data_IF_671693608558
#
_entry.id   IF_671693608558
#
_cell.length_a   1.000
_cell.length_b   1.000
_cell.length_c   1.000
_cell.angle_alpha   90.00
_cell.angle_beta   90.00
_cell.angle_gamma   90.00
#
_symmetry.space_group_name_H-M   'P 1'
#
loop_
_entity.id
_entity.type
_entity.pdbx_description
1 polymer ?
#
# COMPACT_ATOMS: atom_id res chain seq x y z
N UNK A 1 -37.58 14.51 -52.01
CA UNK A 1 -37.74 13.76 -52.29
C UNK A 1 -36.23 12.98 -52.62
N UNK A 2 -35.64 11.90 -52.45
CA UNK A 2 -34.88 11.03 -52.53
C UNK A 2 -33.58 11.30 -52.17
N UNK A 3 -32.44 10.78 -51.68
CA UNK A 3 -32.10 9.53 -51.36
C UNK A 3 -30.88 9.62 -52.50
N UNK A 4 -29.44 9.33 -51.83
CA UNK A 4 -29.63 8.05 -51.29
C UNK A 4 -27.51 7.54 -51.13
N UNK A 5 -27.35 7.49 -50.10
CA UNK A 5 -25.65 6.83 -49.86
C UNK A 5 -25.32 5.90 -51.13
N UNK A 6 -23.98 6.43 -50.85
CA UNK A 6 -22.97 4.90 -51.29
C UNK A 6 -21.70 5.05 -50.32
N UNK A 7 -21.17 4.53 -49.32
CA UNK A 7 -19.64 4.43 -49.07
C UNK A 7 -19.45 3.22 -49.65
N UNK A 8 -17.75 3.35 -49.97
CA UNK A 8 -16.89 2.57 -50.81
C UNK A 8 -16.03 2.60 -49.95
N UNK A 9 -16.34 0.74 -48.99
CA UNK A 9 -15.21 0.80 -48.44
C UNK A 9 -13.81 0.15 -49.34
N UNK A 10 -12.66 0.82 -48.85
CA UNK A 10 -11.33 -0.23 -49.02
C UNK A 10 -11.00 -0.87 -48.41
N UNK A 11 -11.41 -1.94 -48.27
CA UNK A 11 -11.25 -2.98 -47.22
C UNK A 11 -9.79 -3.91 -47.87
N UNK A 12 -8.48 -3.76 -46.72
CA UNK A 12 -7.12 -4.18 -47.46
C UNK A 12 -6.55 -4.77 -46.03
N UNK A 13 -7.23 -5.94 -45.55
CA UNK A 13 -6.39 -7.06 -45.23
C UNK A 13 -5.02 -6.83 -44.18
N UNK A 14 -5.17 -6.70 -42.60
CA UNK A 14 -4.41 -7.59 -41.78
C UNK A 14 -3.20 -7.64 -42.34
N UNK A 15 -2.08 -7.62 -41.32
CA UNK A 15 -1.02 -8.31 -40.57
C UNK A 15 -1.21 -7.99 -39.19
N UNK A 16 -1.47 -9.01 -38.73
CA UNK A 16 -1.09 -9.19 -37.35
C UNK A 16 0.54 -9.58 -37.14
N UNK A 17 0.84 -8.60 -36.36
CA UNK A 17 2.39 -8.76 -35.46
C UNK A 17 2.14 -8.79 -34.28
N UNK A 18 1.88 -9.66 -33.38
CA UNK A 18 1.74 -9.21 -31.75
C UNK A 18 3.23 -9.22 -31.41
N UNK A 19 3.53 -8.40 -30.25
CA UNK A 19 4.56 -8.89 -29.05
C UNK A 19 5.61 -8.12 -29.30
N UNK A 20 6.47 -7.60 -28.30
CA UNK A 20 5.72 -7.50 -27.00
C UNK A 20 6.98 -6.23 -26.47
N UNK A 21 6.50 -5.39 -25.31
CA UNK A 21 7.22 -4.27 -24.76
C UNK A 21 6.75 -3.20 -24.33
N UNK A 22 5.91 -3.19 -23.69
CA UNK A 22 4.62 -2.34 -22.71
C UNK A 22 5.51 -0.92 -22.63
N UNK A 23 5.64 0.42 -23.09
CA UNK A 23 5.50 2.13 -22.66
C UNK A 23 3.80 2.43 -22.26
N UNK A 24 3.42 2.21 -21.06
CA UNK A 24 2.15 3.41 -20.86
C UNK A 24 2.35 3.89 -19.67
N UNK A 25 2.43 5.38 -20.33
CA UNK A 25 2.10 6.39 -19.33
C UNK A 25 0.71 6.56 -19.24
N UNK A 26 0.47 6.66 -18.30
CA UNK A 26 -1.11 6.91 -18.08
C UNK A 26 -1.07 8.28 -17.70
N UNK A 27 -1.15 9.48 -18.19
CA UNK A 27 -1.50 10.82 -17.77
C UNK A 27 -3.17 10.76 -17.75
N UNK A 28 -3.50 11.24 -16.72
CA UNK A 28 -5.30 11.40 -16.42
C UNK A 28 -6.14 10.86 -16.01
N UNK A 29 -6.28 10.67 -14.88
CA UNK A 29 -8.29 10.07 -14.58
C UNK A 29 -8.50 10.30 -12.79
N UNK A 30 -8.91 11.53 -13.62
CA UNK A 30 -9.68 11.86 -12.02
C UNK A 30 -10.96 10.82 -11.82
N UNK A 31 -10.46 10.33 -11.07
CA UNK A 31 -11.75 9.18 -10.85
C UNK A 31 -13.08 9.92 -10.27
N UNK A 32 -13.65 9.92 -10.51
CA UNK A 32 -15.25 9.85 -9.61
C UNK A 32 -15.20 8.88 -8.15
N UNK A 33 -15.27 10.14 -7.30
CA UNK A 33 -15.24 9.30 -5.64
C UNK A 33 -16.75 8.34 -5.95
N UNK A 34 -16.49 7.06 -6.75
CA UNK A 34 -17.29 6.03 -6.44
C UNK A 34 -17.61 5.55 -5.52
N UNK A 35 -18.71 5.84 -4.29
CA UNK A 35 -19.29 5.41 -3.21
C UNK A 35 -18.83 4.31 -2.49
N UNK A 36 -17.21 3.81 -2.64
CA UNK A 36 -16.97 3.15 -2.23
C UNK A 36 -16.34 2.99 -0.56
N UNK A 37 -17.02 1.63 -0.09
CA UNK A 37 -17.54 1.82 1.14
C UNK A 37 -15.58 1.17 1.83
N UNK A 38 -15.59 1.35 1.16
CA UNK A 38 -13.36 1.27 1.38
C UNK A 38 -12.54 2.18 0.73
N UNK A 39 -11.92 2.54 1.51
CA UNK A 39 -10.63 3.60 1.49
C UNK A 39 -9.02 2.78 1.60
N UNK A 40 -8.33 3.10 0.52
CA UNK A 40 -7.08 2.58 0.43
C UNK A 40 -6.30 3.77 0.79
N UNK A 41 -5.20 3.47 1.57
CA UNK A 41 -4.24 3.80 1.80
C UNK A 41 -2.65 3.60 1.57
N UNK A 42 -1.80 4.10 0.79
CA UNK A 42 -0.51 3.63 0.32
C UNK A 42 0.56 4.01 1.80
N UNK A 43 1.16 3.17 1.98
CA UNK A 43 2.25 3.00 2.96
C UNK A 43 3.98 2.28 2.32
N UNK A 44 4.23 3.76 2.51
CA UNK A 44 5.61 3.77 1.72
C UNK A 44 6.62 3.78 2.62
N UNK A 45 7.37 2.79 3.27
CA UNK A 45 8.35 2.34 4.15
C UNK A 45 10.08 2.32 3.27
N UNK A 46 10.66 3.26 4.22
CA UNK A 46 12.06 3.88 3.93
C UNK A 46 12.88 3.42 5.22
N UNK A 47 14.30 4.03 5.16
CA UNK A 47 15.09 2.93 6.02
C UNK A 47 15.52 1.92 6.31
N UNK A 48 15.38 1.21 5.00
CA UNK A 48 16.01 -0.28 4.22
C UNK A 48 16.56 0.37 3.27
N UNK A 49 17.46 -0.50 2.24
CA UNK A 49 18.43 -0.35 1.11
C UNK A 49 17.50 -0.36 -0.06
N UNK A 50 16.49 -0.73 -0.39
CA UNK A 50 15.54 -0.51 -0.67
C UNK A 50 14.09 0.22 -0.74
N UNK A 51 13.73 1.25 -0.53
CA UNK A 51 11.82 1.86 -0.72
C UNK A 51 10.84 1.01 -0.81
N UNK A 52 9.95 0.48 -0.31
CA UNK A 52 9.34 -0.60 -0.20
C UNK A 52 7.35 0.38 -0.16
N UNK A 53 6.76 -0.29 -0.90
CA UNK A 53 5.22 0.38 -0.91
C UNK A 53 3.98 -0.47 -0.78
N UNK A 54 3.37 -0.83 -0.31
CA UNK A 54 2.22 -1.13 0.02
C UNK A 54 1.23 -0.79 0.03
N UNK A 55 -0.11 -1.49 0.25
CA UNK A 55 -1.47 -1.02 -0.06
C UNK A 55 -2.34 -1.78 1.26
N UNK A 56 -3.03 -0.97 2.20
CA UNK A 56 -3.84 -1.22 2.86
C UNK A 56 -5.46 -0.94 2.71
N UNK A 57 -6.22 -1.79 2.69
CA UNK A 57 -7.76 -1.14 2.35
C UNK A 57 -8.81 -1.40 3.25
N UNK A 58 -9.08 0.06 4.01
CA UNK A 58 -9.39 -0.10 5.61
C UNK A 58 -11.26 -0.05 4.77
N UNK A 59 -12.23 -0.20 5.53
CA UNK A 59 -13.51 0.48 5.27
C UNK A 59 -13.35 1.68 5.97
N UNK A 60 -14.15 2.45 5.28
CA UNK A 60 -14.48 3.65 5.88
C UNK A 60 -15.27 3.63 6.91
N UNK A 61 -15.02 4.20 7.82
CA UNK A 61 -15.85 4.89 9.17
C UNK A 61 -17.04 5.34 8.94
N UNK A 62 -18.04 5.06 9.67
CA UNK A 62 -19.39 5.69 9.47
C UNK A 62 -19.07 7.24 10.27
N UNK A 63 -18.62 7.74 11.21
CA UNK A 63 -18.10 8.55 11.73
C UNK A 63 -16.77 8.78 12.03
N UNK A 64 -16.22 9.96 11.54
CA UNK A 64 -14.51 9.98 11.98
C UNK A 64 -13.74 9.96 10.74
N UNK A 65 -12.62 9.40 10.85
CA UNK A 65 -11.47 8.87 9.73
C UNK A 65 -10.48 7.99 9.91
N UNK A 66 -11.02 7.30 8.69
CA UNK A 66 -10.14 5.85 8.92
C UNK A 66 -8.47 6.02 9.27
N UNK A 67 -7.79 5.26 9.68
CA UNK A 67 -5.80 5.37 10.43
C UNK A 67 -5.36 4.47 10.17
N UNK A 68 -4.56 4.34 10.28
CA UNK A 68 -3.30 3.30 10.07
C UNK A 68 -2.85 3.18 11.87
N UNK A 69 -3.00 1.83 12.32
CA UNK A 69 -2.40 1.45 13.49
C UNK A 69 -1.23 0.58 13.37
N UNK A 70 0.09 0.49 14.13
CA UNK A 70 1.10 -0.32 14.05
C UNK A 70 1.31 -0.61 14.84
N UNK A 71 1.41 -2.48 15.53
CA UNK A 71 1.86 -3.02 16.74
C UNK A 71 2.66 -3.73 16.04
N UNK A 72 3.56 -3.93 16.78
CA UNK A 72 4.79 -5.24 16.81
C UNK A 72 4.22 -6.80 17.09
N UNK A 73 3.98 -7.77 16.55
CA UNK A 73 3.88 -8.94 17.37
C UNK A 73 4.48 -10.17 17.25
N UNK A 74 5.06 -10.80 18.12
CA UNK A 74 6.62 -11.43 18.11
C UNK A 74 7.85 -11.36 17.38
N UNK A 75 7.65 -11.17 15.94
CA UNK A 75 8.50 -10.95 14.84
C UNK A 75 7.88 -9.95 13.62
N UNK A 76 6.18 -10.31 13.94
CA UNK A 76 5.95 -8.84 12.79
C UNK A 76 5.44 -7.95 13.32
N UNK A 77 6.04 -6.50 12.32
CA UNK A 77 5.04 -5.45 12.60
C UNK A 77 3.20 -5.64 12.08
N UNK A 78 2.21 -5.43 12.41
CA UNK A 78 1.49 -5.67 12.21
C UNK A 78 0.42 -4.07 12.12
N UNK A 79 0.52 -3.65 10.38
CA UNK A 79 -0.34 -2.65 10.43
C UNK A 79 -1.48 -3.44 10.13
N UNK A 80 -3.32 -2.30 10.68
CA UNK A 80 -4.20 -2.53 10.61
C UNK A 80 -4.90 -0.99 10.43
N UNK A 81 -6.10 -1.37 9.92
CA UNK A 81 -6.79 -0.27 9.59
C UNK A 81 -7.40 0.16 11.03
N UNK A 82 -7.92 1.70 12.10
CA UNK A 82 -8.50 1.90 12.93
C UNK A 82 -9.11 3.15 13.21
N UNK A 83 -9.78 3.66 13.63
CA UNK A 83 -10.75 4.81 13.59
C UNK A 83 -10.36 5.68 14.70
N UNK A 84 -10.23 6.93 14.06
CA UNK A 84 -9.75 8.37 14.91
C UNK A 84 -11.01 9.05 14.33
N UNK A 85 -11.48 10.19 15.78
CA UNK A 85 -12.04 11.38 15.64
C UNK A 85 -11.54 12.45 15.88
N UNK A 86 -10.78 12.72 15.07
CA UNK A 86 -10.30 14.11 14.22
C UNK A 86 -8.88 13.73 13.14
N UNK A 87 -8.76 14.69 11.94
CA UNK A 87 -8.03 14.72 11.37
C UNK A 87 -6.20 15.59 11.68
N UNK A 88 -6.34 16.30 13.15
CA UNK A 88 -5.17 15.94 13.74
C UNK A 88 -4.33 14.65 14.72
N UNK A 89 -5.58 13.97 14.84
CA UNK A 89 -4.53 12.72 15.01
C UNK A 89 -4.96 11.53 14.44
N UNK A 90 -4.81 11.97 13.15
CA UNK A 90 -4.17 10.95 11.26
C UNK A 90 -2.94 11.71 11.67
N UNK A 91 -2.45 12.87 11.96
CA UNK A 91 -1.60 13.17 11.87
C UNK A 91 -0.61 12.79 12.74
N UNK A 92 -0.37 12.44 13.92
CA UNK A 92 0.11 11.40 14.99
C UNK A 92 1.00 11.08 14.46
N UNK A 93 2.12 10.81 14.81
CA UNK A 93 3.26 9.29 14.26
C UNK A 93 2.66 8.30 15.08
N UNK A 94 2.18 7.35 14.69
CA UNK A 94 2.24 6.09 14.94
C UNK A 94 3.35 5.01 15.01
N UNK A 95 4.00 4.57 16.25
CA UNK A 95 5.37 3.87 16.21
C UNK A 95 5.44 2.85 17.39
N UNK A 96 5.88 1.53 16.67
CA UNK A 96 5.84 0.65 18.24
C UNK A 96 7.35 -0.10 17.46
N UNK A 97 7.90 -0.63 18.92
CA UNK A 97 9.06 -1.37 18.49
C UNK A 97 9.18 -2.65 18.92
N UNK A 98 10.11 -3.68 18.32
CA UNK A 98 10.65 -5.29 18.47
C UNK A 98 11.76 -5.13 18.64
N UNK A 99 11.55 -6.72 19.91
CA UNK A 99 12.96 -6.79 20.25
C UNK A 99 13.33 -8.13 18.70
N UNK A 100 14.50 -7.56 18.65
CA UNK A 100 15.61 -8.57 17.38
C UNK A 100 16.42 -9.27 18.15
N UNK A 101 16.07 -10.54 19.06
CA UNK A 101 17.00 -11.21 20.00
C UNK A 101 17.83 -10.19 20.80
N UNK A 102 18.72 -10.69 20.64
CA UNK A 102 19.70 -10.47 21.37
C UNK A 102 20.63 -8.80 20.92
N UNK A 103 20.35 -8.53 19.88
CA UNK A 103 21.02 -7.53 19.03
C UNK A 103 20.02 -5.85 19.74
N UNK A 104 19.12 -6.13 19.92
CA UNK A 104 18.42 -4.64 20.78
C UNK A 104 16.96 -4.77 19.77
N UNK A 105 16.43 -3.13 20.07
CA UNK A 105 15.22 -2.97 19.58
C UNK A 105 15.40 -2.92 17.82
N UNK A 106 14.63 -3.05 17.20
CA UNK A 106 13.92 -2.75 15.79
C UNK A 106 12.98 -1.46 16.12
N UNK A 107 12.42 -0.61 15.16
CA UNK A 107 10.98 0.25 15.47
C UNK A 107 10.72 0.38 14.15
N UNK A 108 9.59 0.51 14.17
CA UNK A 108 8.76 1.01 12.91
C UNK A 108 7.75 2.74 12.83
N UNK A 109 8.24 3.70 12.49
CA UNK A 109 7.36 4.71 12.69
C UNK A 109 6.64 4.97 11.40
N UNK A 110 5.44 5.70 11.28
CA UNK A 110 4.60 5.57 10.61
C UNK A 110 3.67 7.15 10.35
N UNK A 111 3.94 7.85 9.70
CA UNK A 111 2.99 9.20 9.42
C UNK A 111 2.56 9.11 8.50
N UNK A 112 1.30 10.02 8.86
CA UNK A 112 0.24 9.94 7.45
C UNK A 112 0.37 11.62 7.01
N UNK A 113 0.57 11.44 5.98
CA UNK A 113 0.56 12.16 4.48
C UNK A 113 -0.18 12.76 3.81
N UNK A 114 -0.92 13.79 3.15
CA UNK A 114 -1.86 14.22 2.48
C UNK A 114 -1.98 13.09 1.59
N UNK A 115 -3.23 13.02 1.10
CA UNK A 115 -3.53 12.02 -0.10
C UNK A 115 -3.20 10.68 -0.27
N UNK A 116 -4.11 10.17 1.60
CA UNK A 116 -3.97 8.72 1.48
C UNK A 116 -2.88 8.01 1.57
N UNK A 117 -1.94 8.67 1.94
CA UNK A 117 -0.03 7.99 2.07
C UNK A 117 0.06 7.98 3.73
N UNK A 118 0.65 6.83 4.30
CA UNK A 118 1.85 6.44 5.18
C UNK A 118 3.02 6.80 4.51
N UNK A 119 3.81 7.75 5.64
CA UNK A 119 5.45 7.22 5.61
C UNK A 119 5.85 6.96 6.59
N UNK A 120 6.33 5.24 6.25
CA UNK A 120 6.68 4.52 7.36
C UNK A 120 8.13 4.90 7.54
N UNK A 121 9.40 4.84 8.43
CA UNK A 121 10.85 4.61 8.42
C UNK A 121 10.62 3.60 9.31
N UNK A 122 11.37 2.75 8.62
CA UNK A 122 12.03 1.32 9.72
C UNK A 122 13.31 1.86 10.31
N UNK A 123 13.41 1.57 11.50
CA UNK A 123 15.04 1.69 12.18
C UNK A 123 15.29 0.20 12.57
N UNK A 124 16.40 -0.35 11.99
CA UNK A 124 16.64 -1.67 12.42
C UNK A 124 17.95 -1.42 13.67
N UNK A 125 17.70 -2.50 14.44
CA UNK A 125 18.86 -2.87 15.78
C UNK A 125 19.93 -2.47 15.20
N UNK A 126 21.11 -1.88 16.18
CA UNK A 126 22.29 -1.11 15.99
C UNK A 126 23.36 -2.29 15.00
N UNK A 127 22.98 -3.43 15.75
CA UNK A 127 23.81 -5.16 15.31
C UNK A 127 22.61 -5.81 14.40
N UNK A 128 21.72 -5.00 14.27
CA UNK A 128 20.72 -6.14 13.03
C UNK A 128 21.09 -6.43 11.95
N UNK A 129 21.06 -7.73 11.39
CA UNK A 129 21.51 -8.51 9.69
C UNK A 129 20.11 -7.55 9.02
N UNK A 130 18.96 -7.94 9.56
CA UNK A 130 18.15 -7.35 8.83
C UNK A 130 17.36 -5.98 8.79
N UNK A 131 18.87 -5.64 7.58
CA UNK A 131 18.39 -4.14 7.28
C UNK A 131 16.38 -3.95 5.97
N UNK A 132 15.84 -5.24 5.90
CA UNK A 132 15.03 -4.79 4.99
C UNK A 132 13.92 -5.54 5.16
N UNK A 133 12.64 -4.60 5.20
CA UNK A 133 11.07 -5.60 5.67
C UNK A 133 10.53 -6.52 4.17
N UNK A 134 9.88 -7.22 4.74
CA UNK A 134 8.95 -8.56 3.86
C UNK A 134 7.91 -8.56 4.14
N UNK A 135 6.99 -8.60 3.28
CA UNK A 135 5.21 -8.75 3.83
C UNK A 135 5.03 -10.46 3.60
N UNK A 136 4.73 -10.55 4.94
CA UNK A 136 4.53 -12.44 5.03
C UNK A 136 3.13 -12.28 4.26
N UNK A 137 3.08 -13.15 3.61
CA UNK A 137 1.68 -13.48 3.01
C UNK A 137 1.13 -14.49 3.92
N UNK A 138 0.33 -13.98 5.02
CA UNK A 138 -0.87 -14.94 5.74
C UNK A 138 -1.87 -15.38 4.71
N UNK A 139 -1.80 -16.75 5.11
CA UNK A 139 -3.25 -17.67 3.88
C UNK A 139 -4.27 -17.14 4.87
N UNK A 140 -4.74 -16.25 5.73
CA UNK A 140 -6.37 -15.72 5.58
C UNK A 140 -5.97 -13.92 6.16
N UNK A 141 -6.38 -13.34 5.12
CA UNK A 141 -6.72 -12.00 5.69
C UNK A 141 -8.39 -11.49 7.11
N UNK A 142 -8.26 -11.07 7.45
CA UNK A 142 -9.37 -10.67 8.46
C UNK A 142 -8.83 -11.60 9.87
N UNK A 143 -7.99 -11.22 10.59
CA UNK A 143 -8.41 -10.66 11.84
C UNK A 143 -9.88 -9.70 11.99
N UNK A 144 -11.05 -10.60 12.28
CA UNK A 144 -12.72 -9.47 13.27
C UNK A 144 -12.87 -9.16 10.97
N UNK A 145 -12.75 -9.47 10.34
CA UNK A 145 -12.75 -9.03 8.68
C UNK A 145 -12.15 -7.77 8.20
N UNK A 146 -10.91 -7.75 8.64
CA UNK A 146 -10.20 -6.58 8.58
C UNK A 146 -9.06 -6.66 7.58
N UNK A 147 -8.82 -5.66 6.61
CA UNK A 147 -7.46 -5.48 6.61
C UNK A 147 -6.00 -5.59 7.03
N UNK A 148 -5.19 -6.25 7.11
CA UNK A 148 -4.03 -6.11 8.12
C UNK A 148 -3.39 -7.00 7.20
N UNK A 149 -1.75 -5.91 7.19
CA UNK A 149 -0.65 -5.92 6.49
C UNK A 149 0.72 -6.44 7.35
N UNK A 150 0.71 -7.34 7.35
CA UNK A 150 2.15 -8.08 8.21
C UNK A 150 3.52 -7.92 7.82
N UNK A 151 4.94 -7.04 8.39
CA UNK A 151 5.44 -6.96 8.09
C UNK A 151 7.03 -7.49 9.12
N UNK A 152 7.38 -8.16 8.01
CA UNK A 152 8.58 -9.04 9.26
C UNK A 152 10.46 -8.46 8.88
N UNK A 153 11.39 -7.83 9.77
CA UNK A 153 12.91 -8.01 9.26
C UNK A 153 12.95 -8.85 8.31
N UNK A 154 13.50 -9.02 7.17
CA UNK A 154 14.05 -10.14 6.40
C UNK A 154 15.86 -10.63 6.47
N UNK A 155 15.73 -11.99 7.27
CA UNK A 155 17.11 -12.50 7.48
C UNK A 155 17.88 -12.37 6.30
N UNK A 156 17.43 -11.89 4.81
CA UNK A 156 18.22 -12.06 3.71
C UNK A 156 19.25 -10.89 3.64
N UNK A 157 20.48 -11.34 3.83
CA UNK A 157 22.06 -10.85 3.74
C UNK A 157 21.76 -10.49 2.53
N UNK A 158 21.58 -9.25 1.96
CA UNK A 158 21.69 -8.71 0.78
C UNK A 158 22.98 -7.46 0.74
#
# INVERSE_FOLDING_TARGET
MIGTSIAKLVAGSTFCAATVGGTYVALGSSSPEENSKTQSFEIKVTGISTPQTYTISCEKPTAGFASLSVKSSYEDYKLKCSEVNSEQELKKEVKDEMTDGDKGKSSLSCTYKASKRYECTFTPAPNSINKTLKQVKQATPTEDGKSILFLRPDDKLT
#
